data_IF_386734612770
#
_entry.id   IF_386734612770
#
_cell.length_a   1.000
_cell.length_b   1.000
_cell.length_c   1.000
_cell.angle_alpha   90.00
_cell.angle_beta   90.00
_cell.angle_gamma   90.00
#
_symmetry.space_group_name_H-M   'P 1'
#
loop_
_entity.id
_entity.type
_entity.pdbx_description
1 polymer ?
#
# COMPACT_ATOMS: atom_id res chain seq x y z
N UNK A 1 -8.81 -0.38 -6.13
CA UNK A 1 -8.43 1.18 -5.56
C UNK A 1 -8.89 2.06 -6.95
N UNK A 2 -8.65 2.99 -6.48
CA UNK A 2 -8.53 4.45 -7.17
C UNK A 2 -7.26 4.96 -7.38
N UNK A 3 -6.56 5.65 -8.74
CA UNK A 3 -5.86 6.63 -8.91
C UNK A 3 -6.40 7.77 -9.74
N UNK A 4 -5.78 9.02 -9.21
CA UNK A 4 -6.08 10.22 -9.88
C UNK A 4 -5.12 10.77 -10.08
N UNK A 5 -4.53 10.48 -11.55
CA UNK A 5 -3.42 10.80 -12.86
C UNK A 5 -3.47 12.06 -12.95
N UNK A 6 -2.08 12.47 -13.81
CA UNK A 6 -1.88 13.91 -14.53
C UNK A 6 -2.87 15.43 -13.87
N UNK A 7 -2.40 14.91 -12.65
CA UNK A 7 -2.88 16.54 -11.72
C UNK A 7 -3.93 16.31 -11.30
N UNK A 8 -5.11 15.39 -11.73
CA UNK A 8 -6.46 15.18 -11.50
C UNK A 8 -7.30 15.38 -12.83
N UNK A 9 -6.71 15.02 -13.67
CA UNK A 9 -7.11 15.07 -15.12
C UNK A 9 -7.58 13.79 -15.65
N UNK A 10 -7.12 12.14 -15.30
CA UNK A 10 -7.47 11.10 -15.67
C UNK A 10 -7.89 10.79 -13.81
N UNK A 11 -8.97 9.59 -13.90
CA UNK A 11 -8.87 8.96 -13.40
C UNK A 11 -9.24 7.23 -13.19
N UNK A 12 -8.13 6.43 -12.95
CA UNK A 12 -7.91 5.26 -13.17
C UNK A 12 -8.36 4.16 -11.92
N UNK A 13 -9.44 2.58 -12.26
CA UNK A 13 -9.72 2.08 -11.41
C UNK A 13 -9.37 0.85 -12.00
N UNK A 14 -8.51 -0.30 -10.53
CA UNK A 14 -8.89 -1.07 -10.91
C UNK A 14 -9.64 -2.49 -10.74
N UNK A 15 -10.34 -2.84 -11.76
CA UNK A 15 -11.72 -4.40 -11.54
C UNK A 15 -10.45 -5.51 -11.23
N UNK A 16 -10.46 -5.98 -9.44
CA UNK A 16 -9.64 -6.67 -9.25
C UNK A 16 -10.18 -8.05 -9.43
N UNK A 17 -11.53 -8.23 -9.83
CA UNK A 17 -12.10 -9.53 -9.97
C UNK A 17 -12.24 -9.83 -11.78
N UNK A 18 -12.20 -8.78 -12.33
CA UNK A 18 -12.12 -8.58 -13.90
C UNK A 18 -10.82 -8.36 -14.12
N UNK A 19 -9.87 -8.43 -13.55
CA UNK A 19 -8.64 -8.46 -14.32
C UNK A 19 -8.24 -7.35 -14.91
N UNK A 20 -8.79 -5.94 -14.46
CA UNK A 20 -8.89 -4.80 -15.56
C UNK A 20 -8.58 -3.14 -14.71
N UNK A 21 -7.86 -2.45 -15.54
CA UNK A 21 -7.51 -1.02 -15.62
C UNK A 21 -8.61 -0.47 -16.34
N UNK A 22 -9.09 0.80 -15.90
CA UNK A 22 -10.61 1.81 -16.09
C UNK A 22 -9.59 2.98 -15.94
N UNK A 23 -10.08 3.27 -17.27
CA UNK A 23 -9.72 4.74 -17.74
C UNK A 23 -11.04 5.29 -17.59
N UNK A 24 -11.14 6.33 -17.02
CA UNK A 24 -12.68 6.94 -16.68
C UNK A 24 -12.35 8.39 -17.04
N UNK A 25 -13.18 8.68 -16.76
CA UNK A 25 -13.55 10.74 -16.82
C UNK A 25 -12.87 11.09 -15.17
N UNK A 26 -12.78 12.19 -15.14
CA UNK A 26 -12.68 12.84 -13.48
C UNK A 26 -13.52 12.97 -12.83
N UNK A 27 -14.84 12.77 -13.18
CA UNK A 27 -16.07 12.96 -12.50
C UNK A 27 -16.63 11.46 -12.24
N UNK A 28 -15.69 10.32 -12.82
CA UNK A 28 -16.12 8.81 -12.43
C UNK A 28 -17.17 8.85 -13.18
N UNK A 29 -17.97 9.21 -14.40
CA UNK A 29 -18.93 8.56 -14.92
C UNK A 29 -18.81 8.86 -16.24
N UNK A 30 -17.79 8.55 -16.92
CA UNK A 30 -17.92 7.65 -18.01
C UNK A 30 -16.73 7.40 -18.18
N UNK A 31 -16.79 5.83 -18.39
CA UNK A 31 -15.74 5.08 -18.98
C UNK A 31 -14.98 5.60 -20.49
N UNK A 32 -13.45 5.94 -20.41
CA UNK A 32 -12.84 6.14 -21.58
C UNK A 32 -12.31 5.14 -21.96
N UNK A 33 -11.42 4.09 -21.48
CA UNK A 33 -10.67 3.25 -22.03
C UNK A 33 -10.31 2.07 -20.60
N UNK A 34 -10.52 0.80 -21.04
CA UNK A 34 -10.12 -0.31 -20.51
C UNK A 34 -8.56 -1.20 -21.15
N UNK A 35 -8.12 -1.60 -20.38
CA UNK A 35 -7.09 -3.05 -20.70
C UNK A 35 -7.23 -3.93 -19.27
N UNK A 36 -7.23 -5.33 -20.27
CA UNK A 36 -7.20 -6.62 -19.02
C UNK A 36 -5.90 -7.13 -19.44
N UNK A 37 -5.72 -8.01 -18.30
CA UNK A 37 -4.27 -8.28 -18.02
C UNK A 37 -4.49 -10.15 -17.34
N UNK A 38 -3.57 -10.95 -17.31
CA UNK A 38 -3.81 -12.06 -17.21
C UNK A 38 -3.67 -12.74 -15.34
N UNK A 39 -4.18 -11.64 -14.47
CA UNK A 39 -4.26 -11.60 -13.10
C UNK A 39 -4.44 -10.50 -12.74
N UNK A 40 -5.21 -10.50 -11.07
CA UNK A 40 -6.01 -9.40 -10.36
C UNK A 40 -4.44 -8.39 -10.55
N UNK A 41 -5.52 -7.20 -10.44
CA UNK A 41 -4.34 -5.72 -10.60
C UNK A 41 -4.72 -5.09 -9.34
N UNK A 42 -3.51 -5.54 -8.54
CA UNK A 42 -3.41 -4.68 -7.07
C UNK A 42 -3.22 -2.97 -6.74
N UNK A 43 -2.29 -2.78 -7.68
CA UNK A 43 -2.23 -1.33 -7.74
C UNK A 43 -1.65 -0.69 -8.64
N UNK A 44 -1.43 0.25 -8.93
CA UNK A 44 -0.85 1.50 -9.58
C UNK A 44 0.08 2.85 -9.56
N UNK A 45 0.87 3.09 -10.30
CA UNK A 45 1.69 4.91 -9.77
C UNK A 45 1.89 5.20 -11.55
N UNK A 46 1.56 6.63 -11.28
CA UNK A 46 2.43 7.19 -12.25
C UNK A 46 3.55 7.58 -12.84
N UNK A 47 4.76 7.72 -13.58
CA UNK A 47 6.15 8.21 -13.11
C UNK A 47 5.73 9.62 -13.77
N UNK A 48 7.39 10.52 -13.13
CA UNK A 48 7.07 11.63 -13.83
C UNK A 48 7.27 12.02 -15.40
N UNK A 49 7.20 10.93 -16.11
CA UNK A 49 7.22 11.12 -17.87
C UNK A 49 5.40 10.21 -18.19
N UNK A 50 4.81 10.25 -17.10
CA UNK A 50 3.61 9.80 -17.27
C UNK A 50 2.98 8.80 -18.00
N UNK A 51 4.14 7.93 -17.69
CA UNK A 51 3.65 6.10 -17.79
C UNK A 51 3.01 5.67 -16.72
N UNK A 52 2.30 5.01 -16.92
CA UNK A 52 1.12 4.08 -15.69
C UNK A 52 2.06 2.60 -15.32
N UNK A 53 2.63 2.73 -14.18
CA UNK A 53 3.27 1.20 -14.18
C UNK A 53 2.03 0.61 -12.58
N UNK A 54 1.43 -0.85 -13.40
CA UNK A 54 0.34 -1.47 -12.65
C UNK A 54 1.02 -3.11 -12.14
N UNK A 55 0.72 -3.04 -10.96
CA UNK A 55 1.18 -4.46 -10.30
C UNK A 55 -0.07 -5.47 -10.35
N UNK A 56 0.24 -6.56 -10.97
CA UNK A 56 -0.87 -7.58 -10.80
C UNK A 56 -0.25 -8.75 -9.76
N UNK A 57 -0.70 -9.57 -9.55
CA UNK A 57 -1.17 -10.80 -8.49
C UNK A 57 -0.39 -11.59 -8.99
N UNK A 58 -0.15 -12.90 -8.42
CA UNK A 58 0.64 -13.91 -8.75
C UNK A 58 1.58 -14.17 -7.89
N UNK A 59 2.25 -16.08 -8.29
CA UNK A 59 3.42 -16.62 -7.39
C UNK A 59 4.39 -16.10 -7.69
N UNK A 60 4.71 -15.47 -9.44
CA UNK A 60 5.65 -14.36 -10.05
C UNK A 60 4.85 -13.67 -10.49
N UNK A 61 4.41 -12.02 -9.40
CA UNK A 61 3.87 -10.85 -9.78
C UNK A 61 4.41 -10.76 -11.33
N UNK A 62 3.69 -9.88 -11.31
CA UNK A 62 3.71 -9.17 -12.79
C UNK A 62 3.76 -7.24 -13.23
N UNK A 63 4.72 -6.88 -13.33
CA UNK A 63 4.86 -5.32 -13.66
C UNK A 63 4.55 -4.91 -14.92
N UNK A 64 3.50 -4.56 -15.07
CA UNK A 64 3.39 -3.99 -16.49
C UNK A 64 3.25 -2.51 -16.55
N UNK A 65 4.54 -1.35 -17.59
CA UNK A 65 4.78 -0.64 -17.83
C UNK A 65 3.62 -0.03 -19.21
N UNK A 66 2.69 0.95 -19.09
CA UNK A 66 2.01 1.76 -20.12
C UNK A 66 1.77 2.92 -20.19
N UNK A 67 1.38 3.06 -21.52
CA UNK A 67 1.35 4.52 -21.99
C UNK A 67 0.27 5.67 -21.31
N UNK A 68 0.35 5.85 -20.63
CA UNK A 68 -0.76 6.95 -19.38
C UNK A 68 -1.98 7.17 -20.44
N UNK A 69 -1.88 7.86 -21.67
CA UNK A 69 -2.80 8.07 -22.26
C UNK A 69 -3.25 7.12 -23.36
N UNK A 70 -2.79 6.22 -24.18
CA UNK A 70 -2.77 5.49 -24.98
C UNK A 70 -3.70 3.87 -24.34
N UNK A 71 -3.59 3.67 -22.25
CA UNK A 71 -3.59 2.91 -22.37
C UNK A 71 -3.49 1.19 -23.03
N UNK A 72 -2.28 1.95 -23.33
CA UNK A 72 -1.39 0.46 -24.00
C UNK A 72 -0.31 0.32 -23.36
N UNK A 73 -0.27 -1.72 -23.23
CA UNK A 73 1.20 -2.13 -22.64
C UNK A 73 2.38 -2.12 -23.40
N UNK A 74 3.62 -1.56 -23.09
CA UNK A 74 4.67 -1.40 -23.63
C UNK A 74 5.40 -2.20 -23.06
N UNK A 75 5.31 -2.76 -21.49
CA UNK A 75 6.57 -3.92 -21.93
C UNK A 75 5.94 -4.34 -20.66
N UNK A 76 6.50 -5.71 -20.01
CA UNK A 76 6.09 -6.38 -19.10
C UNK A 76 7.50 -7.12 -18.22
N UNK A 77 7.41 -7.08 -16.76
CA UNK A 77 8.67 -7.30 -16.44
C UNK A 77 7.80 -8.24 -14.89
N UNK A 78 9.22 -9.40 -14.68
CA UNK A 78 8.43 -10.06 -13.51
C UNK A 78 9.07 -8.96 -11.95
N UNK A 79 8.17 -8.68 -10.70
CA UNK A 79 8.15 -7.86 -9.77
C UNK A 79 8.39 -8.40 -8.38
N UNK A 80 8.95 -9.90 -8.59
CA UNK A 80 8.98 -10.31 -7.56
C UNK A 80 7.18 -11.37 -7.01
N UNK A 81 7.49 -11.52 -5.76
CA UNK A 81 6.29 -12.65 -5.61
C UNK A 81 5.06 -11.67 -4.82
N UNK A 82 3.95 -11.86 -5.70
CA UNK A 82 2.32 -11.32 -4.59
C UNK A 82 2.98 -9.74 -5.05
N UNK A 83 3.18 -8.67 -5.31
CA UNK A 83 3.37 -7.32 -5.33
C UNK A 83 2.06 -7.01 -4.60
N UNK A 84 2.10 -5.99 -3.65
CA UNK A 84 1.18 -5.73 -3.39
C UNK A 84 -0.03 -4.03 -3.33
N UNK A 85 1.29 -2.87 -3.64
CA UNK A 85 1.28 -1.71 -3.77
C UNK A 85 3.08 -1.18 -4.68
N UNK A 86 2.39 0.04 -5.43
CA UNK A 86 3.51 0.37 -5.73
C UNK A 86 3.40 1.89 -6.06
N UNK A 87 4.69 2.79 -5.83
CA UNK A 87 4.46 4.17 -5.73
C UNK A 87 5.90 4.58 -6.61
N UNK A 88 5.21 5.24 -7.16
CA UNK A 88 6.60 6.12 -7.99
C UNK A 88 7.41 7.39 -7.06
N UNK A 89 8.08 7.33 -6.75
CA UNK A 89 9.15 8.44 -5.44
C UNK A 89 9.77 9.45 -6.76
N UNK A 90 9.43 10.56 -6.62
CA UNK A 90 10.49 11.52 -7.38
C UNK A 90 11.49 11.60 -6.62
N UNK A 91 11.59 12.24 -5.64
CA UNK A 91 12.99 12.30 -5.06
C UNK A 91 13.99 11.12 -5.64
N UNK A 92 13.96 9.85 -5.37
CA UNK A 92 14.89 9.18 -5.97
C UNK A 92 14.52 8.75 -7.23
N UNK A 93 13.58 9.02 -7.91
CA UNK A 93 13.11 8.97 -9.35
C UNK A 93 12.74 7.21 -9.38
N UNK A 94 12.41 6.84 -8.63
CA UNK A 94 12.39 5.21 -8.43
C UNK A 94 10.97 5.00 -8.05
N UNK A 95 10.85 3.23 -8.64
CA UNK A 95 9.54 2.98 -8.27
C UNK A 95 9.88 2.11 -7.23
N UNK A 96 8.79 2.04 -6.09
CA UNK A 96 8.76 1.28 -4.55
C UNK A 96 7.58 -0.01 -4.69
N UNK A 97 8.33 -1.13 -4.45
CA UNK A 97 7.04 -1.73 -4.44
C UNK A 97 7.12 -2.85 -3.10
N UNK A 98 5.82 -3.28 -2.70
CA UNK A 98 5.43 -3.75 -1.27
C UNK A 98 5.61 -5.34 -2.00
N UNK A 99 6.84 -6.49 -1.56
CA UNK A 99 6.30 -7.93 -1.81
C UNK A 99 6.11 -8.18 -0.67
N UNK A 100 4.58 -8.62 -1.01
CA UNK A 100 3.55 -9.07 0.40
C UNK A 100 4.22 -10.14 1.00
N UNK A 101 4.43 -11.78 0.80
CA UNK A 101 4.86 -12.38 1.18
C UNK A 101 6.32 -13.02 0.97
N UNK A 102 7.62 -12.14 0.71
CA UNK A 102 8.47 -11.76 1.25
C UNK A 102 9.12 -11.28 2.45
N UNK A 103 7.92 -9.99 3.09
CA UNK A 103 8.13 -9.43 3.62
C UNK A 103 9.26 -8.20 3.57
N UNK A 104 9.45 -7.63 2.33
CA UNK A 104 10.50 -6.67 1.40
C UNK A 104 9.71 -5.53 0.90
N UNK A 105 10.21 -4.20 0.71
CA UNK A 105 10.34 -3.52 0.28
C UNK A 105 11.52 -3.35 -1.40
N UNK A 106 10.88 -3.20 -1.85
CA UNK A 106 11.84 -3.04 -3.10
C UNK A 106 11.51 -2.11 -4.03
N UNK A 107 12.94 -1.38 -4.18
CA UNK A 107 13.35 0.14 -4.97
C UNK A 107 13.76 -0.75 -6.69
N UNK A 108 13.10 -0.16 -7.80
CA UNK A 108 13.18 -0.98 -8.90
C UNK A 108 13.35 0.58 -9.67
N UNK A 109 14.62 0.29 -10.56
CA UNK A 109 14.70 1.85 -11.53
C UNK A 109 13.80 1.41 -12.79
N UNK A 110 12.76 2.86 -12.73
CA UNK A 110 11.75 2.82 -14.23
C UNK A 110 12.74 2.52 -15.62
N UNK A 111 13.69 3.27 -15.48
CA UNK A 111 14.11 3.35 -16.82
C UNK A 111 15.02 2.08 -17.40
N UNK A 112 15.86 1.44 -16.49
CA UNK A 112 16.28 0.10 -17.03
C UNK A 112 15.70 -1.21 -16.17
N UNK A 113 14.56 -0.86 -15.80
CA UNK A 113 13.54 -1.93 -14.74
C UNK A 113 14.47 -3.04 -14.27
N UNK A 114 15.27 -2.68 -13.32
CA UNK A 114 15.83 -3.46 -12.81
C UNK A 114 16.05 -3.49 -11.44
N UNK A 115 15.82 -4.02 -10.30
CA UNK A 115 15.85 -4.04 -9.23
C UNK A 115 16.97 -3.45 -8.42
N UNK A 116 17.09 -1.99 -7.74
CA UNK A 116 18.34 -1.49 -7.49
C UNK A 116 18.52 -2.02 -5.63
N UNK A 117 17.32 -1.94 -5.21
CA UNK A 117 17.93 -1.96 -3.58
C UNK A 117 16.52 -3.56 -3.23
N UNK A 118 16.53 -4.07 -2.20
CA UNK A 118 15.41 -4.41 -1.21
C UNK A 118 15.95 -4.64 0.17
N UNK A 119 15.04 -4.18 0.84
CA UNK A 119 14.86 -3.93 2.21
C UNK A 119 13.45 -4.90 3.13
N UNK A 120 14.31 -5.46 3.61
CA UNK A 120 13.14 -6.04 4.75
C UNK A 120 12.59 -4.89 5.58
N UNK A 121 11.15 -5.49 5.41
CA UNK A 121 9.88 -5.00 6.33
C UNK A 121 9.02 -5.77 7.19
N UNK A 122 8.22 -5.34 7.84
CA UNK A 122 7.43 -6.51 8.90
C UNK A 122 6.34 -7.32 7.67
N UNK A 123 5.97 -7.63 8.29
CA UNK A 123 4.84 -9.20 8.19
C UNK A 123 4.24 -8.62 6.83
N UNK A 124 4.10 -9.27 5.78
CA UNK A 124 2.82 -8.79 4.77
C UNK A 124 2.94 -7.74 4.61
N UNK A 125 3.71 -6.58 4.10
CA UNK A 125 3.08 -5.58 3.60
C UNK A 125 2.46 -5.39 2.39
N UNK A 126 1.17 -4.16 2.81
CA UNK A 126 0.20 -4.35 1.74
C UNK A 126 -0.43 -2.88 1.15
N UNK A 127 0.41 -1.77 1.44
CA UNK A 127 0.24 -0.31 1.23
C UNK A 127 1.39 0.55 1.92
N UNK A 128 1.56 1.37 0.92
CA UNK A 128 2.67 2.78 1.39
C UNK A 128 1.81 3.72 0.87
N UNK A 129 2.75 4.83 1.64
CA UNK A 129 2.16 6.25 1.00
C UNK A 129 3.75 7.08 1.16
N UNK A 130 3.85 8.06 0.60
CA UNK A 130 5.11 8.88 0.96
C UNK A 130 4.75 9.98 1.93
N UNK A 131 5.90 10.80 2.73
CA UNK A 131 5.59 11.43 3.50
C UNK A 131 7.29 12.81 3.67
N UNK A 132 7.60 13.90 4.58
CA UNK A 132 8.57 14.20 4.29
C UNK A 132 8.57 14.62 3.35
N UNK A 133 8.17 15.26 2.55
CA UNK A 133 8.75 15.60 1.04
C UNK A 133 9.34 14.88 -0.07
N UNK A 134 8.59 13.72 0.15
CA UNK A 134 9.19 12.22 -0.31
C UNK A 134 10.24 11.50 0.48
N UNK A 135 11.29 12.11 0.95
CA UNK A 135 11.87 11.50 1.62
C UNK A 135 11.67 10.32 2.57
N UNK A 136 10.56 9.92 3.05
CA UNK A 136 10.15 8.89 3.77
C UNK A 136 8.85 7.95 3.20
N UNK A 137 8.79 6.75 3.30
CA UNK A 137 7.58 5.93 3.29
C UNK A 137 7.12 5.43 4.40
N UNK A 138 6.09 5.08 4.33
CA UNK A 138 5.13 4.76 5.40
C UNK A 138 4.37 3.57 5.01
N UNK A 139 5.41 2.59 5.65
CA UNK A 139 4.41 0.82 4.84
C UNK A 139 3.88 0.49 6.23
N UNK A 140 2.33 -0.06 5.43
CA UNK A 140 1.72 -0.48 6.22
C UNK A 140 1.86 -2.11 5.96
N UNK A 141 1.99 -3.12 6.92
CA UNK A 141 2.26 -4.49 7.49
C UNK A 141 0.97 -5.11 7.52
N UNK A 142 0.37 -6.17 7.13
CA UNK A 142 -0.76 -6.67 7.44
C UNK A 142 -0.63 -7.44 8.91
N UNK A 143 0.26 -7.97 9.27
CA UNK A 143 0.02 -8.72 10.32
C UNK A 143 1.29 -8.13 11.05
N UNK A 144 0.90 -8.63 12.90
CA UNK A 144 1.75 -8.26 13.60
C UNK A 144 2.90 -9.32 13.56
N UNK A 145 4.43 -8.53 14.30
CA UNK A 145 5.60 -9.91 14.31
C UNK A 145 5.59 -10.11 15.30
N UNK A 146 5.47 -9.44 16.53
CA UNK A 146 5.34 -10.39 17.66
C UNK A 146 4.70 -11.78 17.93
N UNK A 147 5.08 -12.77 18.77
CA UNK A 147 4.71 -14.21 19.20
C UNK A 147 2.85 -13.98 19.85
N UNK A 148 2.43 -15.07 19.39
CA UNK A 148 0.53 -14.52 20.03
C UNK A 148 0.51 -14.67 21.36
N UNK A 149 1.73 -14.59 22.05
CA UNK A 149 1.88 -14.72 23.74
C UNK A 149 2.17 -13.61 24.14
N UNK A 150 2.66 -12.62 23.51
CA UNK A 150 3.37 -11.20 23.80
C UNK A 150 2.10 -10.25 24.08
N UNK A 151 2.45 -9.19 24.86
CA UNK A 151 1.48 -7.99 24.99
C UNK A 151 2.19 -6.52 25.19
N UNK A 152 1.64 -5.87 24.09
CA UNK A 152 0.74 -6.10 23.47
C UNK A 152 0.80 -6.82 22.11
N UNK A 153 -0.37 -7.12 21.51
CA UNK A 153 0.08 -7.92 20.08
C UNK A 153 -0.92 -6.89 19.13
N UNK A 154 0.12 -6.14 18.13
CA UNK A 154 -0.29 -5.31 17.57
C UNK A 154 0.60 -4.95 15.82
N UNK A 155 0.08 -4.56 15.03
CA UNK A 155 0.84 -4.24 13.83
C UNK A 155 1.79 -3.11 14.14
N UNK A 156 2.93 -3.27 13.00
CA UNK A 156 3.90 -2.36 12.91
C UNK A 156 4.04 -1.66 11.67
N UNK A 157 3.56 -0.58 11.60
CA UNK A 157 4.04 0.69 10.15
C UNK A 157 5.79 0.86 10.63
N UNK A 158 6.43 0.41 9.08
CA UNK A 158 7.72 0.79 9.09
C UNK A 158 7.85 2.49 8.49
N UNK A 159 8.77 2.53 8.84
CA UNK A 159 9.27 4.18 8.33
C UNK A 159 10.40 3.92 7.52
N UNK A 160 10.11 4.16 6.01
CA UNK A 160 11.33 3.53 5.38
C UNK A 160 12.12 5.06 4.66
N UNK A 161 13.29 4.99 4.87
CA UNK A 161 14.01 6.76 4.40
C UNK A 161 14.70 6.19 3.19
N UNK A 162 14.12 6.66 2.27
CA UNK A 162 14.29 7.01 0.80
C UNK A 162 16.10 7.07 0.53
N UNK A 163 16.71 7.94 1.08
CA UNK A 163 18.24 8.26 0.95
C UNK A 163 19.05 7.14 1.09
N UNK A 164 18.95 6.62 2.39
CA UNK A 164 19.43 6.06 3.24
C UNK A 164 19.13 4.45 2.80
N UNK A 165 17.98 3.92 2.28
CA UNK A 165 17.29 3.03 1.89
C UNK A 165 17.45 1.81 2.89
N UNK A 166 17.19 1.98 4.06
CA UNK A 166 16.82 1.43 5.88
C UNK A 166 15.37 2.02 6.29
N UNK A 167 15.19 0.94 6.88
CA UNK A 167 14.14 1.12 8.14
C UNK A 167 14.49 2.36 9.24
N UNK A 168 13.91 3.79 9.33
CA UNK A 168 14.08 4.60 10.15
C UNK A 168 13.43 4.95 11.53
N UNK A 169 12.48 4.01 11.73
CA UNK A 169 11.36 3.89 12.85
C UNK A 169 10.53 3.10 12.30
N UNK A 170 9.81 2.69 13.60
CA UNK A 170 8.32 2.30 13.47
C UNK A 170 7.60 2.55 14.25
N UNK A 171 6.10 2.70 13.83
CA UNK A 171 4.92 2.88 14.66
C UNK A 171 3.73 1.76 15.39
N UNK A 172 3.84 1.52 16.73
CA UNK A 172 2.84 0.40 16.58
C UNK A 172 1.05 1.02 17.06
N UNK A 173 0.29 0.33 16.10
CA UNK A 173 -0.65 0.31 15.98
C UNK A 173 -1.36 -0.41 17.50
N UNK A 174 -2.85 0.44 18.12
CA UNK A 174 -3.25 -0.16 19.06
C UNK A 174 -2.91 -2.21 19.44
N UNK A 175 -2.99 -2.15 20.29
CA UNK A 175 -3.40 -3.60 20.64
C UNK A 175 -4.72 -4.25 19.70
N UNK A 176 -4.37 -5.63 19.49
CA UNK A 176 -5.37 -6.53 18.89
C UNK A 176 -5.66 -5.93 17.43
N UNK A 177 -4.45 -4.49 17.29
CA UNK A 177 -4.59 -4.39 15.52
C UNK A 177 -3.54 -5.78 14.43
N UNK A 178 -4.81 -5.61 13.52
CA UNK A 178 -4.01 -7.07 12.30
C UNK A 178 -4.80 -6.70 11.16
N UNK A 179 -4.75 -7.04 10.06
CA UNK A 179 -5.22 -7.32 8.89
C UNK A 179 -5.70 -5.56 8.38
N UNK A 180 -4.33 -4.98 8.20
CA UNK A 180 -4.03 -3.80 7.85
C UNK A 180 -4.38 -3.60 6.11
N UNK A 181 -5.33 -2.92 5.93
CA UNK A 181 -5.83 -2.51 4.63
C UNK A 181 -5.64 -1.47 3.71
N UNK A 182 -4.95 -0.38 4.45
CA UNK A 182 -4.49 0.63 3.18
C UNK A 182 -3.58 2.03 4.59
N UNK A 183 -3.40 2.61 3.98
CA UNK A 183 -2.23 4.04 4.55
C UNK A 183 -2.28 4.75 3.64
N UNK A 184 -3.23 5.94 4.63
CA UNK A 184 -2.91 7.18 3.24
C UNK A 184 -2.68 8.34 4.48
N UNK A 185 -1.35 9.79 3.56
CA UNK A 185 -1.56 10.86 4.34
C UNK A 185 -1.94 11.57 3.56
N UNK A 186 -1.94 12.74 5.01
CA UNK A 186 -2.69 13.96 4.47
C UNK A 186 -2.16 14.95 3.62
N UNK A 187 -2.20 15.86 3.26
CA UNK A 187 -1.48 17.12 2.12
C UNK A 187 -0.57 17.70 2.90
N UNK A 188 -0.88 17.84 4.17
CA UNK A 188 0.71 18.84 4.86
C UNK A 188 1.55 17.77 5.45
N UNK A 189 1.25 16.27 5.24
CA UNK A 189 2.35 15.63 5.81
C UNK A 189 2.66 15.53 7.41
N UNK A 190 1.46 15.65 7.85
CA UNK A 190 1.06 15.63 9.19
C UNK A 190 0.47 14.39 9.73
N UNK A 191 -0.06 13.81 9.52
CA UNK A 191 -0.89 12.44 10.10
C UNK A 191 -1.23 11.44 8.85
N UNK A 192 -0.98 10.30 9.31
CA UNK A 192 -1.59 9.19 8.47
C UNK A 192 -2.58 8.55 9.04
N UNK A 193 -3.28 8.04 7.97
CA UNK A 193 -4.56 7.40 8.53
C UNK A 193 -4.78 5.71 7.90
N UNK A 194 -4.58 4.89 8.92
CA UNK A 194 -4.53 3.13 8.70
C UNK A 194 -5.55 2.81 8.42
N UNK A 195 -6.07 1.85 7.95
CA UNK A 195 -7.58 0.84 7.86
C UNK A 195 -7.20 0.13 8.15
N UNK A 196 -7.49 -0.72 10.07
CA UNK A 196 -7.70 -1.98 9.50
C UNK A 196 -8.49 -2.42 10.87
N UNK A 197 -8.27 -3.94 10.93
CA UNK A 197 -9.11 -4.54 12.15
C UNK A 197 -8.23 -4.10 13.17
N UNK A 198 -9.09 -4.08 14.52
CA UNK A 198 -9.11 -4.28 16.18
C UNK A 198 -9.80 -5.85 16.48
N UNK A 199 -8.35 -6.33 16.78
CA UNK A 199 -9.60 -7.99 17.27
C UNK A 199 -9.50 -7.87 18.76
N UNK A 200 -10.26 -8.58 19.41
CA UNK A 200 -10.57 -8.65 21.11
C UNK A 200 -10.15 -10.26 21.02
N UNK A 201 -8.88 -10.41 20.86
CA UNK A 201 -7.97 -11.86 20.80
C UNK A 201 -7.91 -12.55 22.53
N UNK A 202 -8.55 -11.50 23.24
CA UNK A 202 -8.56 -11.77 24.97
C UNK A 202 -9.36 -12.40 25.24
N UNK A 203 -10.82 -12.43 24.28
CA UNK A 203 -12.14 -12.76 25.18
C UNK A 203 -12.36 -14.49 24.72
N UNK A 204 -13.04 -15.21 25.69
CA UNK A 204 -13.12 -16.07 25.02
C UNK A 204 -14.09 -16.44 24.58
N UNK A 205 -14.36 -17.34 23.36
CA UNK A 205 -15.37 -18.11 22.40
C UNK A 205 -16.81 -17.66 23.13
N UNK A 206 -17.28 -18.62 24.17
CA UNK A 206 -18.42 -18.25 24.90
C UNK A 206 -18.71 -17.20 25.37
N UNK A 207 -18.01 -15.78 24.83
CA UNK A 207 -18.54 -14.32 25.58
C UNK A 207 -18.75 -13.62 24.26
N UNK A 208 -19.01 -14.40 22.89
CA UNK A 208 -19.29 -13.48 22.04
C UNK A 208 -20.89 -13.08 21.65
N UNK A 209 -21.63 -13.58 22.97
CA UNK A 209 -22.44 -12.13 22.92
C UNK A 209 -21.82 -10.84 23.80
N UNK A 210 -21.01 -10.31 24.23
CA UNK A 210 -20.22 -9.11 24.63
C UNK A 210 -19.70 -8.08 23.77
N UNK A 211 -20.25 -8.81 22.59
CA UNK A 211 -19.47 -7.73 21.06
C UNK A 211 -18.91 -8.29 19.67
N UNK A 212 -18.54 -7.49 19.20
CA UNK A 212 -17.65 -7.93 18.05
C UNK A 212 -16.32 -8.86 18.84
N UNK A 213 -15.53 -9.64 17.92
CA UNK A 213 -14.65 -10.41 18.18
C UNK A 213 -13.78 -9.17 17.27
N UNK A 214 -14.11 -8.54 15.94
CA UNK A 214 -13.21 -7.99 15.36
C UNK A 214 -14.03 -6.54 14.85
N UNK A 215 -13.56 -5.48 14.37
CA UNK A 215 -14.05 -4.12 14.48
C UNK A 215 -13.03 -3.14 13.85
N UNK A 216 -13.71 -3.08 12.49
CA UNK A 216 -13.23 -2.09 11.36
C UNK A 216 -12.65 -0.56 12.25
N UNK A 217 -12.00 -0.23 12.25
CA UNK A 217 -11.33 0.68 12.86
C UNK A 217 -10.57 1.85 11.59
N UNK A 218 -10.04 3.15 11.85
CA UNK A 218 -9.42 4.43 11.29
C UNK A 218 -8.76 4.91 12.44
N UNK A 219 -6.84 3.86 12.61
CA UNK A 219 -6.36 4.64 13.56
C UNK A 219 -5.61 5.97 12.89
N UNK A 220 -5.21 7.15 13.16
CA UNK A 220 -4.34 8.37 13.37
C UNK A 220 -2.77 8.25 13.83
N UNK A 221 -2.23 8.41 12.57
CA UNK A 221 -0.89 8.60 13.04
C UNK A 221 0.14 9.85 12.87
N UNK A 222 0.31 10.27 13.98
CA UNK A 222 1.53 11.54 13.93
C UNK A 222 2.51 11.45 13.32
N UNK A 223 3.12 11.90 12.23
CA UNK A 223 4.12 11.57 11.66
C UNK A 223 5.20 12.12 12.16
N UNK A 224 5.33 13.33 12.72
CA UNK A 224 6.56 14.30 13.33
C UNK A 224 6.67 13.71 14.70
N UNK A 225 5.82 12.95 15.26
CA UNK A 225 6.79 12.20 17.05
C UNK A 225 6.10 10.88 16.23
N UNK A 226 6.28 10.33 15.39
CA UNK A 226 6.39 9.20 14.79
C UNK A 226 5.76 8.19 15.83
N UNK A 227 4.51 8.45 16.38
CA UNK A 227 3.32 7.45 17.46
C UNK A 227 1.78 7.38 16.68
N UNK A 228 1.14 6.44 17.27
CA UNK A 228 -0.24 6.46 17.35
C UNK A 228 -0.84 6.84 18.17
N UNK A 229 -1.56 8.17 17.73
CA UNK A 229 -2.55 9.18 18.31
C UNK A 229 -3.84 8.57 19.02
N UNK A 230 -4.72 8.08 18.48
CA UNK A 230 -6.12 7.86 18.45
C UNK A 230 -6.43 6.79 17.62
N UNK A 231 -7.73 5.97 17.60
CA UNK A 231 -8.35 5.49 16.66
C UNK A 231 -10.13 5.19 16.72
N UNK A 232 -10.62 5.80 15.48
CA UNK A 232 -12.08 5.26 15.19
C UNK A 232 -12.47 4.57 14.70
N UNK A 233 -13.47 3.92 15.65
CA UNK A 233 -14.18 2.51 15.17
C UNK A 233 -15.42 3.05 14.38
N UNK A 234 -15.27 2.31 12.85
CA UNK A 234 -16.41 2.38 12.13
C UNK A 234 -17.59 1.92 11.98
N UNK A 235 -17.32 0.71 12.88
CA UNK A 235 -18.57 -0.47 13.00
C UNK A 235 -19.56 0.19 14.19
N UNK A 236 -20.74 0.67 13.92
CA UNK A 236 -21.58 0.91 15.05
C UNK A 236 -22.85 -0.05 15.50
#
# INVERSE_FOLDING_TARGET
RLFLADNGKSLFVTNRAGCELIKMSPDGQKMEKKVSFSSPVNAMTQDANGKLWVVCDGNYGTMYELDGKKLSVQSKIKSGATPSDILYNPLSKSLWVTQRFNNELWEIDPATRKVKTKIAVGREPVSMAAFAGDSCLLIANNLPEMPSTAYPIAVQLDMVDVLSKKVSGRVMLPNGSTDVKSVAVDKNHTFAYVTHLISRYQLPTNQLDRGWMATNTLSIIDLKARKWLTSVILDT
#
